data_IF_478958250321
#
_entry.id   IF_478958250321
#
_cell.length_a   1.000
_cell.length_b   1.000
_cell.length_c   1.000
_cell.angle_alpha   90.00
_cell.angle_beta   90.00
_cell.angle_gamma   90.00
#
_symmetry.space_group_name_H-M   'P 1'
#
loop_
_entity.id
_entity.type
_entity.pdbx_description
1 polymer ?
#
# COMPACT_ATOMS: atom_id res chain seq x y z
N UNK A 1 -0.79 20.20 2.58
CA UNK A 1 -0.93 18.88 1.75
C UNK A 1 0.27 18.33 1.04
N UNK A 2 -0.16 17.49 0.53
CA UNK A 2 1.20 16.70 0.46
C UNK A 2 1.70 16.88 -1.62
N UNK A 3 2.66 16.96 -1.53
CA UNK A 3 3.78 17.52 -3.20
C UNK A 3 3.43 15.76 -3.29
N UNK A 4 2.46 15.64 -4.37
CA UNK A 4 2.83 14.33 -5.34
C UNK A 4 3.21 14.47 -7.12
N UNK A 5 4.33 15.56 -7.19
CA UNK A 5 5.01 15.68 -8.32
C UNK A 5 6.08 14.53 -8.45
N UNK A 6 6.31 14.20 -7.72
CA UNK A 6 7.30 12.60 -8.07
C UNK A 6 6.57 11.83 -8.19
N UNK A 7 4.96 11.67 -8.86
CA UNK A 7 4.16 10.41 -8.86
C UNK A 7 4.34 10.75 -10.42
N UNK A 8 5.05 11.54 -10.91
CA UNK A 8 4.72 11.96 -12.53
C UNK A 8 5.93 11.40 -12.98
N UNK A 9 6.91 10.43 -12.43
CA UNK A 9 8.14 10.06 -12.38
C UNK A 9 7.90 8.45 -12.95
N UNK A 10 8.32 7.59 -13.84
CA UNK A 10 8.28 6.04 -14.05
C UNK A 10 9.52 5.22 -13.97
N UNK A 11 10.56 5.47 -13.12
CA UNK A 11 11.94 5.24 -12.89
C UNK A 11 11.82 3.95 -12.83
N UNK A 12 10.76 3.08 -11.93
CA UNK A 12 10.95 1.58 -10.95
C UNK A 12 10.07 0.39 -12.30
N UNK A 13 10.71 -0.49 -12.20
CA UNK A 13 9.54 -2.01 -12.69
C UNK A 13 9.19 -2.62 -12.07
N UNK A 14 7.73 -2.84 -12.15
CA UNK A 14 7.06 -4.13 -11.30
C UNK A 14 6.37 -5.35 -12.15
N UNK A 15 7.11 -6.44 -11.86
CA UNK A 15 6.45 -7.31 -12.85
C UNK A 15 5.46 -8.57 -11.78
N UNK A 16 4.31 -8.43 -12.55
CA UNK A 16 3.53 -9.34 -12.47
C UNK A 16 3.14 -10.43 -13.16
N UNK A 17 2.59 -11.75 -12.73
CA UNK A 17 1.86 -12.67 -13.26
C UNK A 17 0.69 -12.88 -13.11
N UNK A 18 -0.67 -12.73 -13.59
CA UNK A 18 -1.68 -12.32 -13.34
C UNK A 18 -2.88 -13.85 -13.99
N UNK A 19 -3.76 -14.38 -13.47
CA UNK A 19 -4.60 -15.03 -13.84
C UNK A 19 -5.18 -14.69 -15.38
N UNK A 20 -5.30 -15.78 -16.26
CA UNK A 20 -5.81 -15.29 -17.77
C UNK A 20 -7.59 -14.29 -17.77
N UNK A 21 -8.22 -14.68 -16.71
CA UNK A 21 -9.72 -13.64 -16.63
C UNK A 21 -9.40 -12.46 -16.30
N UNK A 22 -8.63 -12.39 -15.23
CA UNK A 22 -7.84 -11.03 -15.07
C UNK A 22 -7.46 -10.10 -15.61
N UNK A 23 -6.44 -10.75 -17.13
CA UNK A 23 -5.65 -9.86 -17.97
C UNK A 23 -6.50 -9.59 -19.13
N UNK A 24 -7.55 -10.49 -19.25
CA UNK A 24 -8.57 -10.06 -20.39
C UNK A 24 -9.73 -8.66 -19.38
N UNK A 25 -9.82 -9.52 -18.48
CA UNK A 25 -10.72 -7.82 -17.68
C UNK A 25 -10.17 -6.81 -18.32
N UNK A 26 -8.59 -6.76 -17.47
CA UNK A 26 -8.13 -5.34 -17.72
C UNK A 26 -8.09 -4.56 -18.98
N UNK A 27 -7.73 -6.05 -20.52
CA UNK A 27 -7.80 -5.05 -21.75
C UNK A 27 -9.12 -4.44 -21.89
N UNK A 28 -10.28 -5.46 -21.42
CA UNK A 28 -11.41 -4.92 -21.80
C UNK A 28 -11.87 -2.99 -21.25
N UNK A 29 -11.52 -3.36 -19.88
CA UNK A 29 -11.41 -1.88 -19.32
C UNK A 29 -10.68 -0.94 -20.17
N UNK A 30 -9.54 -1.41 -19.85
CA UNK A 30 -8.18 0.04 -21.11
C UNK A 30 -8.97 0.21 -22.13
N UNK A 31 -9.57 -0.90 -23.08
CA UNK A 31 -10.51 -0.52 -24.24
C UNK A 31 -11.60 0.54 -24.29
N UNK A 32 -12.77 -0.29 -23.41
CA UNK A 32 -13.34 1.25 -23.04
C UNK A 32 -13.42 2.52 -22.31
N UNK A 33 -12.00 2.50 -21.39
CA UNK A 33 -11.96 3.90 -21.08
C UNK A 33 -10.82 4.52 -21.71
N UNK A 34 -10.48 3.88 -23.55
CA UNK A 34 -9.37 4.77 -24.21
C UNK A 34 -8.09 5.34 -23.23
N UNK A 35 -7.70 3.99 -22.49
CA UNK A 35 -6.24 4.08 -21.73
C UNK A 35 -5.79 3.18 -21.58
N UNK A 36 -4.39 2.73 -22.01
CA UNK A 36 -3.52 1.75 -22.25
C UNK A 36 -3.94 1.27 -20.54
N UNK A 37 -3.30 -0.02 -20.81
CA UNK A 37 -3.15 -1.02 -19.38
C UNK A 37 -2.21 -0.77 -18.17
N UNK A 38 -1.37 -0.12 -18.76
CA UNK A 38 -0.20 0.44 -18.08
C UNK A 38 -0.31 1.61 -17.29
N UNK A 39 -1.43 2.69 -17.75
CA UNK A 39 -1.90 4.04 -17.03
C UNK A 39 -3.28 3.54 -16.39
N UNK A 40 -3.81 2.47 -16.77
CA UNK A 40 -4.97 2.49 -16.06
C UNK A 40 -4.37 1.76 -14.67
N UNK A 41 -3.45 0.68 -14.71
CA UNK A 41 -2.75 0.01 -13.24
C UNK A 41 -2.21 0.88 -12.78
N UNK A 42 -1.59 2.60 -13.50
CA UNK A 42 -1.05 3.14 -12.43
C UNK A 42 -1.99 4.32 -11.74
N UNK A 43 -2.99 4.13 -12.22
CA UNK A 43 -3.78 5.02 -11.60
C UNK A 43 -5.05 4.22 -10.31
N UNK A 44 -5.20 3.00 -10.40
CA UNK A 44 -5.54 1.72 -9.56
C UNK A 44 -4.68 1.54 -8.47
N UNK A 45 -3.00 1.55 -8.70
CA UNK A 45 -2.48 1.56 -7.59
C UNK A 45 -2.61 2.82 -6.95
N UNK A 46 -2.05 4.03 -7.20
CA UNK A 46 -2.40 5.04 -6.86
C UNK A 46 -3.90 5.61 -6.08
N UNK A 47 -4.95 4.94 -6.80
CA UNK A 47 -6.17 4.92 -5.39
C UNK A 47 -5.63 3.89 -4.24
N UNK A 48 -5.28 2.90 -4.66
CA UNK A 48 -5.07 2.01 -3.76
C UNK A 48 -4.14 2.36 -2.55
N UNK A 49 -3.11 2.88 -2.68
CA UNK A 49 -2.13 3.44 -2.02
C UNK A 49 -2.63 4.77 -1.19
N UNK A 50 -3.43 5.59 -2.08
CA UNK A 50 -3.54 6.78 -1.76
C UNK A 50 -4.69 7.41 -1.58
N UNK A 51 -5.63 6.67 -1.88
CA UNK A 51 -7.26 7.06 -1.46
C UNK A 51 -7.47 7.42 -2.69
N UNK A 52 -8.95 8.16 -2.81
CA UNK A 52 -9.61 9.10 -3.64
C UNK A 52 -9.07 9.98 -3.76
N UNK A 53 -8.92 10.66 -2.82
CA UNK A 53 -7.67 11.98 -2.91
C UNK A 53 -6.64 11.87 -3.72
N UNK A 54 -5.33 11.37 -2.93
CA UNK A 54 -4.78 10.89 -4.29
C UNK A 54 -5.04 11.15 -5.89
N UNK A 55 -6.41 10.41 -6.04
CA UNK A 55 -6.67 10.80 -7.21
C UNK A 55 -7.03 11.80 -7.24
N UNK A 56 -7.70 12.38 -7.27
CA UNK A 56 -8.01 14.21 -6.86
C UNK A 56 -6.82 14.87 -6.96
N UNK A 57 -5.58 14.66 -6.45
CA UNK A 57 -4.72 15.43 -6.21
C UNK A 57 -4.04 15.70 -7.81
N UNK A 58 -4.03 13.93 -8.12
CA UNK A 58 -3.52 13.86 -9.16
C UNK A 58 -4.01 14.21 -10.74
N UNK A 59 -5.45 14.38 -10.72
CA UNK A 59 -6.03 14.87 -11.67
C UNK A 59 -5.95 16.75 -12.06
N UNK A 60 -6.03 17.11 -10.79
CA UNK A 60 -5.62 18.45 -10.59
C UNK A 60 -4.40 18.80 -10.74
N UNK A 61 -3.05 17.81 -10.48
CA UNK A 61 -1.98 17.85 -11.31
C UNK A 61 -1.98 17.40 -12.88
N UNK A 62 -2.79 16.81 -13.56
CA UNK A 62 -2.91 16.30 -14.87
C UNK A 62 -3.47 17.56 -15.93
N UNK A 63 -4.21 18.51 -14.81
CA UNK A 63 -4.86 19.90 -15.33
C UNK A 63 -3.50 20.53 -15.61
N UNK A 64 -2.48 20.65 -14.85
CA UNK A 64 -1.27 21.56 -14.87
C UNK A 64 -0.02 20.76 -15.23
N UNK A 65 0.11 19.57 -15.60
CA UNK A 65 1.06 18.37 -16.03
C UNK A 65 0.01 17.33 -17.03
N UNK A 66 -0.23 17.53 -18.74
CA UNK A 66 -0.94 17.00 -18.83
C UNK A 66 -0.50 15.40 -20.00
N UNK A 67 0.88 15.18 -19.14
CA UNK A 67 1.48 13.80 -19.74
C UNK A 67 1.73 12.96 -18.86
N UNK A 68 1.16 13.49 -17.05
CA UNK A 68 1.01 12.64 -15.72
C UNK A 68 0.74 11.13 -16.05
N UNK A 69 1.44 10.38 -15.66
CA UNK A 69 0.79 8.49 -16.20
C UNK A 69 1.17 8.45 -17.51
N UNK A 70 1.38 9.33 -18.63
CA UNK A 70 1.83 8.99 -19.87
C UNK A 70 3.49 9.01 -19.65
N UNK A 71 3.66 7.52 -20.63
CA UNK A 71 5.13 7.76 -21.44
C UNK A 71 5.79 8.46 -21.81
N UNK A 72 5.88 10.06 -21.14
CA UNK A 72 7.03 10.96 -21.81
C UNK A 72 7.99 10.33 -22.85
N UNK A 73 7.64 10.80 -23.95
CA UNK A 73 8.51 10.05 -25.32
C UNK A 73 9.62 9.32 -24.73
N UNK A 74 9.66 7.87 -25.03
CA UNK A 74 10.61 6.74 -24.43
C UNK A 74 11.79 6.67 -25.55
N UNK A 75 12.63 7.80 -25.15
CA UNK A 75 14.03 7.90 -25.56
C UNK A 75 15.18 7.41 -24.89
N UNK A 76 14.66 6.66 -23.50
CA UNK A 76 15.71 5.87 -22.89
C UNK A 76 15.04 4.13 -22.79
N UNK A 77 16.18 3.27 -23.78
CA UNK A 77 15.49 1.93 -22.87
C UNK A 77 16.10 1.43 -21.78
N UNK A 78 14.99 1.69 -20.99
CA UNK A 78 14.99 0.86 -19.62
C UNK A 78 15.58 -0.31 -19.18
N UNK A 79 16.18 -0.70 -18.71
CA UNK A 79 16.82 -2.16 -18.36
C UNK A 79 15.83 -2.22 -16.70
N UNK A 80 15.41 -3.37 -16.57
CA UNK A 80 15.52 -3.91 -14.90
C UNK A 80 16.02 -4.86 -14.29
N UNK A 81 17.06 -4.55 -13.37
CA UNK A 81 18.16 -5.51 -12.85
C UNK A 81 17.04 -6.71 -12.27
N UNK A 82 17.38 -7.87 -12.37
CA UNK A 82 16.99 -9.32 -12.24
C UNK A 82 17.40 -9.10 -11.05
N UNK A 83 16.53 -9.85 -9.76
CA UNK A 83 16.78 -9.80 -8.23
C UNK A 83 17.39 -11.35 -8.38
N UNK A 84 17.91 -11.59 -7.49
CA UNK A 84 18.99 -12.57 -6.65
C UNK A 84 18.04 -13.83 -6.76
N UNK A 85 19.46 -15.04 -7.19
CA UNK A 85 18.59 -16.28 -7.33
C UNK A 85 18.18 -16.63 -6.11
N UNK A 86 17.10 -17.35 -6.00
CA UNK A 86 16.69 -17.97 -4.36
C UNK A 86 17.89 -19.13 -4.12
N UNK A 87 18.15 -18.75 -2.44
CA UNK A 87 18.87 -19.63 -1.80
C UNK A 87 18.75 -20.84 -1.99
N UNK A 88 20.08 -21.90 -1.97
CA UNK A 88 20.22 -22.94 -2.41
C UNK A 88 19.29 -23.92 -1.30
N UNK A 89 18.41 -24.49 -2.09
CA UNK A 89 16.98 -25.24 -1.25
C UNK A 89 15.68 -24.69 -1.24
N UNK A 90 15.85 -23.73 -1.59
CA UNK A 90 14.39 -22.92 -1.12
C UNK A 90 13.96 -22.71 -2.82
N UNK A 91 12.74 -23.37 -2.91
CA UNK A 91 11.83 -23.68 -4.08
C UNK A 91 10.82 -22.26 -3.72
N UNK A 92 10.90 -21.40 -4.43
CA UNK A 92 9.66 -19.73 -4.26
C UNK A 92 8.43 -20.87 -4.75
N UNK A 93 7.40 -21.31 -3.68
CA UNK A 93 6.07 -21.49 -3.77
C UNK A 93 5.62 -20.05 -3.73
N UNK A 94 5.00 -19.89 -5.10
CA UNK A 94 4.09 -18.33 -5.12
C UNK A 94 2.87 -18.57 -5.61
N UNK A 95 2.62 -19.54 -6.10
CA UNK A 95 1.17 -20.34 -6.43
C UNK A 95 -0.30 -19.47 -5.66
N UNK A 96 -0.86 -18.35 -5.86
CA UNK A 96 -2.06 -18.69 -5.65
C UNK A 96 -2.96 -19.36 -6.56
N UNK A 97 -3.47 -20.47 -6.47
CA UNK A 97 -4.20 -21.17 -7.06
C UNK A 97 -5.84 -21.37 -6.80
N UNK A 98 -6.62 -20.18 -7.34
CA UNK A 98 -7.89 -20.65 -7.31
C UNK A 98 -8.26 -21.25 -8.31
N UNK A 99 -9.54 -22.32 -7.54
CA UNK A 99 -9.22 -23.16 -9.29
C UNK A 99 -10.01 -22.86 -10.71
N UNK A 100 -11.18 -21.74 -9.82
CA UNK A 100 -12.08 -21.26 -10.74
C UNK A 100 -11.10 -19.85 -11.80
N UNK A 101 -9.99 -19.45 -11.24
CA UNK A 101 -8.76 -18.34 -11.63
C UNK A 101 -8.23 -18.95 -12.83
N UNK A 102 -7.60 -20.38 -12.37
CA UNK A 102 -6.26 -20.84 -13.39
C UNK A 102 -5.18 -21.09 -13.05
N UNK A 103 -4.39 -20.92 -13.69
CA UNK A 103 -2.86 -20.85 -13.46
C UNK A 103 -2.32 -19.45 -13.61
N UNK A 104 -1.53 -18.49 -13.36
CA UNK A 104 -0.74 -17.21 -13.49
C UNK A 104 0.02 -17.05 -14.84
N UNK A 105 -0.71 -17.33 -15.57
CA UNK A 105 0.05 -17.35 -16.84
C UNK A 105 0.41 -16.20 -17.62
N UNK A 106 -0.81 -15.05 -17.14
CA UNK A 106 -0.03 -13.85 -18.09
C UNK A 106 0.64 -13.13 -17.43
N UNK A 107 1.69 -12.41 -17.87
CA UNK A 107 2.88 -11.36 -17.69
C UNK A 107 2.50 -10.27 -17.77
N UNK A 108 2.99 -9.51 -16.97
CA UNK A 108 2.51 -8.01 -17.18
C UNK A 108 3.48 -6.96 -16.77
N UNK A 109 4.49 -6.08 -17.05
CA UNK A 109 5.37 -5.14 -16.87
C UNK A 109 4.99 -4.25 -16.85
N UNK A 110 5.10 -2.93 -15.60
CA UNK A 110 4.78 -1.67 -15.77
C UNK A 110 5.64 -1.05 -15.22
N UNK A 111 6.02 0.36 -15.64
CA UNK A 111 6.88 1.40 -14.74
C UNK A 111 6.11 1.82 -13.84
N UNK A 112 6.41 1.99 -12.84
CA UNK A 112 5.68 2.94 -11.37
C UNK A 112 7.02 3.45 -11.01
N UNK A 113 5.74 4.77 -10.23
CA UNK A 113 6.78 5.90 -9.29
C UNK A 113 7.84 4.67 -8.67
N UNK A 114 9.08 5.28 -8.15
CA UNK A 114 9.81 4.59 -6.95
C UNK A 114 8.78 4.56 -5.59
N UNK A 115 8.58 5.92 -5.11
CA UNK A 115 7.09 5.81 -3.89
C UNK A 115 6.66 4.89 -4.05
N UNK A 116 5.35 5.20 -4.78
CA UNK A 116 4.50 4.54 -5.09
C UNK A 116 4.73 2.83 -5.01
N UNK A 117 6.22 2.20 -5.72
CA UNK A 117 6.58 0.92 -5.44
C UNK A 117 7.28 0.71 -3.61
N UNK A 118 7.50 1.68 -3.08
CA UNK A 118 7.85 1.46 -2.04
C UNK A 118 6.62 1.03 -1.14
N UNK A 119 5.44 2.01 -1.16
CA UNK A 119 4.44 2.13 -0.23
C UNK A 119 3.64 0.61 -0.35
N UNK A 120 3.88 0.07 -2.06
CA UNK A 120 3.05 -0.92 -2.00
C UNK A 120 3.75 -2.59 -1.49
N UNK A 121 5.30 -1.82 -1.30
CA UNK A 121 6.03 -3.17 -0.69
C UNK A 121 5.89 -3.01 1.07
N UNK A 122 5.74 -1.69 1.39
CA UNK A 122 5.18 -1.58 2.86
C UNK A 122 4.13 -2.42 3.22
N UNK A 123 2.85 -2.03 2.29
CA UNK A 123 1.24 -2.46 2.45
C UNK A 123 1.40 -3.90 2.33
N UNK A 124 2.48 -4.39 1.37
CA UNK A 124 2.36 -6.01 1.10
C UNK A 124 2.90 -6.88 2.43
N UNK A 125 4.37 -5.83 2.95
CA UNK A 125 4.81 -6.47 4.62
C UNK A 125 4.06 -7.05 5.55
N UNK A 126 2.96 -5.57 5.49
CA UNK A 126 2.02 -5.61 6.76
C UNK A 126 0.77 -7.17 6.77
N UNK A 127 0.98 -7.55 5.10
CA UNK A 127 -0.32 -8.81 5.28
C UNK A 127 1.14 -10.34 4.87
N UNK A 128 2.25 -9.71 4.67
CA UNK A 128 2.77 -11.17 4.81
C UNK A 128 2.93 -12.01 3.22
N UNK A 129 2.79 -10.41 2.62
CA UNK A 129 3.38 -10.82 0.84
C UNK A 129 4.14 -10.65 0.61
N UNK A 130 4.52 -10.99 -0.81
CA UNK A 130 5.36 -10.36 -1.75
C UNK A 130 5.49 -8.97 -2.24
N UNK A 131 5.53 -8.26 -2.86
CA UNK A 131 4.51 -7.16 -2.98
C UNK A 131 3.88 -7.72 -5.05
N UNK A 132 4.12 -8.24 -5.94
CA UNK A 132 4.11 -9.53 -6.94
C UNK A 132 2.80 -9.96 -6.48
N UNK A 133 2.73 -10.65 -5.10
CA UNK A 133 1.17 -11.28 -4.97
C UNK A 133 0.48 -10.51 -4.32
N UNK A 134 0.85 -9.26 -3.15
CA UNK A 134 -0.02 -8.52 -2.60
C UNK A 134 -0.93 -7.66 -3.73
N UNK A 135 -0.38 -7.08 -4.76
CA UNK A 135 -0.68 -6.21 -6.05
C UNK A 135 -1.78 -7.28 -6.77
N UNK A 136 -1.57 -8.45 -6.90
CA UNK A 136 -2.09 -9.22 -7.95
C UNK A 136 -3.11 -9.70 -7.05
N UNK A 137 -3.57 -9.92 -5.95
CA UNK A 137 -4.81 -10.13 -5.05
C UNK A 137 -5.91 -8.27 -4.84
N UNK A 138 -4.93 -7.69 -5.24
CA UNK A 138 -5.83 -6.24 -4.81
C UNK A 138 -6.36 -6.45 -6.18
N UNK A 139 -5.81 -6.73 -7.04
CA UNK A 139 -6.47 -6.50 -9.14
C UNK A 139 -7.26 -7.86 -9.14
N UNK A 140 -7.62 -8.81 -8.28
CA UNK A 140 -8.24 -10.03 -8.41
C UNK A 140 -9.00 -9.38 -8.03
N UNK A 141 -9.16 -8.71 -6.38
CA UNK A 141 -10.35 -8.19 -5.75
C UNK A 141 -11.19 -7.37 -6.31
N UNK A 142 -10.52 -6.24 -6.68
CA UNK A 142 -11.15 -4.88 -7.37
C UNK A 142 -11.66 -5.17 -8.54
N UNK A 143 -11.09 -6.07 -9.41
CA UNK A 143 -11.76 -6.47 -11.28
C UNK A 143 -12.64 -7.35 -10.90
N UNK A 144 -12.74 -8.24 -10.37
CA UNK A 144 -13.49 -9.91 -10.30
C UNK A 144 -14.40 -10.31 -9.07
N UNK A 145 -14.32 -8.82 -7.78
CA UNK A 145 -14.93 -8.95 -6.65
C UNK A 145 -14.30 -10.00 -5.40
N UNK A 146 -14.00 -9.37 -4.25
CA UNK A 146 -13.78 -9.90 -3.01
C UNK A 146 -14.04 -11.39 -2.65
N UNK A 147 -15.05 -11.41 -3.58
CA UNK A 147 -15.48 -13.87 -3.45
C UNK A 147 -14.15 -14.60 -4.16
N UNK A 148 -13.50 -14.20 -5.30
CA UNK A 148 -12.27 -14.92 -5.87
C UNK A 148 -11.35 -14.84 -4.98
N UNK A 149 -11.49 -14.39 -3.79
CA UNK A 149 -10.36 -14.38 -2.86
C UNK A 149 -10.55 -15.17 -1.90
N UNK A 150 -10.11 -16.89 -1.38
CA UNK A 150 -9.84 -17.49 0.04
C UNK A 150 -10.22 -15.95 1.04
N UNK A 151 -10.92 -16.18 1.96
CA UNK A 151 -11.37 -15.22 3.23
C UNK A 151 -9.92 -15.21 4.12
N UNK A 152 -8.90 -14.15 4.39
CA UNK A 152 -8.23 -13.88 5.31
C UNK A 152 -8.79 -13.86 6.69
N UNK A 153 -8.03 -14.83 7.61
CA UNK A 153 -8.60 -15.13 8.47
C UNK A 153 -8.40 -13.41 9.33
N UNK A 154 -7.68 -12.56 8.99
CA UNK A 154 -7.10 -11.30 9.94
C UNK A 154 -7.97 -9.76 9.36
N UNK A 155 -8.63 -10.41 8.51
CA UNK A 155 -9.10 -9.13 7.65
C UNK A 155 -10.62 -8.67 8.14
N UNK A 156 -11.38 -9.51 8.65
CA UNK A 156 -12.28 -9.08 9.58
C UNK A 156 -12.54 -9.70 11.27
N UNK A 157 -11.39 -9.95 11.74
CA UNK A 157 -11.36 -9.91 12.95
C UNK A 157 -11.36 -8.48 13.68
N UNK A 158 -12.70 -8.15 14.58
CA UNK A 158 -12.03 -6.96 15.00
C UNK A 158 -11.24 -6.99 15.65
N UNK A 159 -9.95 -6.05 15.26
CA UNK A 159 -9.04 -5.55 16.56
C UNK A 159 -9.55 -4.94 17.51
N UNK A 160 -9.91 -6.07 18.39
CA UNK A 160 -10.10 -5.00 19.76
C UNK A 160 -9.51 -3.80 19.54
N UNK A 161 -9.75 -2.74 19.97
CA UNK A 161 -9.09 -1.10 20.10
C UNK A 161 -10.00 -0.76 21.40
N UNK A 162 -9.59 -1.17 22.08
CA UNK A 162 -9.78 -0.81 23.77
C UNK A 162 -9.55 0.82 23.75
N UNK A 163 -8.70 1.50 23.38
CA UNK A 163 -8.27 2.93 23.28
C UNK A 163 -9.13 3.83 22.43
N UNK A 164 -10.17 3.00 21.06
CA UNK A 164 -10.99 3.92 20.43
C UNK A 164 -12.34 3.47 20.97
N UNK A 165 -12.52 2.50 21.75
CA UNK A 165 -13.79 2.16 22.43
C UNK A 165 -13.56 3.13 24.21
N UNK A 166 -11.97 3.33 24.44
CA UNK A 166 -12.32 4.33 25.72
C UNK A 166 -12.67 6.02 24.93
N UNK A 167 -12.08 5.91 23.90
CA UNK A 167 -12.11 7.02 23.32
C UNK A 167 -13.71 7.76 23.11
N UNK A 168 -14.17 6.96 22.57
CA UNK A 168 -15.71 6.75 22.24
C UNK A 168 -16.61 6.24 23.87
N UNK A 169 -16.51 5.63 24.29
CA UNK A 169 -17.03 5.95 26.22
C UNK A 169 -16.31 7.32 27.13
N UNK A 170 -15.99 8.16 26.19
CA UNK A 170 -15.02 9.18 26.72
C UNK A 170 -14.86 9.14 28.68
N UNK A 171 -13.88 7.69 28.60
CA UNK A 171 -13.81 7.51 29.53
C UNK A 171 -12.20 7.70 29.50
N UNK A 172 -11.58 8.72 28.90
CA UNK A 172 -9.97 9.31 28.81
C UNK A 172 -9.63 9.44 29.80
N UNK A 173 -9.08 8.26 30.80
CA UNK A 173 -8.46 8.88 32.21
C UNK A 173 -6.77 9.23 31.44
N UNK A 174 -6.18 10.43 32.03
CA UNK A 174 -5.08 11.12 32.10
C UNK A 174 -4.24 10.39 33.49
N UNK A 175 -3.50 9.44 33.09
CA UNK A 175 -2.50 9.06 33.95
C UNK A 175 -0.88 9.41 33.67
N UNK A 176 -0.54 9.96 34.29
CA UNK A 176 0.75 10.32 34.80
C UNK A 176 1.69 9.08 34.65
N UNK A 177 2.87 9.07 33.23
CA UNK A 177 3.96 8.31 33.46
C UNK A 177 5.04 8.81 33.20
N UNK A 178 6.20 7.93 33.53
CA UNK A 178 7.30 8.37 33.97
C UNK A 178 7.96 8.91 31.99
N UNK A 179 8.88 9.77 32.08
CA UNK A 179 9.53 10.71 31.03
C UNK A 179 9.84 9.69 30.15
N UNK A 180 10.75 8.37 30.22
CA UNK A 180 10.89 7.26 29.63
C UNK A 180 9.74 6.99 29.23
N UNK A 181 8.74 6.32 29.62
CA UNK A 181 7.63 6.09 28.89
C UNK A 181 7.14 6.91 27.83
N UNK A 182 6.53 7.87 28.76
CA UNK A 182 6.30 9.66 27.67
C UNK A 182 6.81 9.43 26.33
N UNK A 183 8.32 9.48 26.37
CA UNK A 183 9.12 9.28 25.00
C UNK A 183 8.73 8.26 23.71
N UNK A 184 7.71 7.28 24.22
CA UNK A 184 7.50 6.21 23.27
C UNK A 184 6.27 6.58 23.02
N UNK A 185 5.34 7.73 23.22
CA UNK A 185 4.25 7.69 22.70
C UNK A 185 4.09 9.05 22.11
N UNK A 186 3.10 9.04 21.26
CA UNK A 186 2.74 10.22 19.62
C UNK A 186 2.02 11.33 20.03
N UNK A 187 1.26 10.96 21.38
CA UNK A 187 0.09 11.98 22.01
C UNK A 187 0.68 12.36 23.58
N UNK A 188 1.05 13.28 23.95
CA UNK A 188 1.05 13.32 25.21
C UNK A 188 0.47 15.27 25.71
N UNK A 189 0.82 15.50 26.93
CA UNK A 189 0.64 17.07 27.32
C UNK A 189 1.54 16.47 28.41
N UNK A 190 2.54 18.10 28.73
CA UNK A 190 3.56 18.21 29.81
C UNK A 190 2.76 19.65 30.64
N UNK A 191 2.55 18.69 31.57
CA UNK A 191 2.12 19.59 32.92
C UNK A 191 3.17 19.88 33.76
N UNK A 192 3.91 20.52 33.90
CA UNK A 192 4.83 20.79 35.08
C UNK A 192 4.18 21.68 36.26
N UNK A 193 4.06 20.42 37.33
CA UNK A 193 3.57 21.34 39.03
C UNK A 193 5.06 21.23 39.53
N UNK A 194 4.97 22.04 39.96
CA UNK A 194 6.15 22.12 41.63
C UNK A 194 5.80 21.72 42.58
N UNK A 195 6.22 20.54 43.30
CA UNK A 195 6.07 19.79 44.28
C UNK A 195 7.05 20.39 45.38
N UNK A 196 6.57 20.78 46.76
CA UNK A 196 8.20 20.92 47.69
C UNK A 196 8.09 19.25 48.03
N UNK A 197 9.58 19.15 47.92
CA UNK A 197 10.34 18.12 48.48
C UNK A 197 10.12 17.62 50.10
N UNK A 198 8.93 16.91 50.48
CA UNK A 198 9.06 16.67 51.49
C UNK A 198 10.63 15.50 52.46
N UNK A 199 11.33 16.55 52.81
CA UNK A 199 12.29 16.17 53.72
C UNK A 199 12.02 15.28 54.66
N UNK A 200 12.08 13.98 53.85
CA UNK A 200 12.27 13.32 55.54
C UNK A 200 12.96 13.47 56.87
N UNK A 201 13.20 13.70 57.54
CA UNK A 201 13.92 13.83 58.72
C UNK A 201 14.07 12.10 59.36
N UNK A 202 14.96 11.36 59.16
CA UNK A 202 14.96 10.42 59.53
C UNK A 202 16.34 10.49 60.98
N UNK A 203 15.68 10.55 61.71
CA UNK A 203 16.04 10.92 63.53
C UNK A 203 16.86 11.79 63.96
#
# INVERSE_FOLDING_TARGET
MGDFSDLGEHDVALKIWLPEPVKHTLVEISDRSNLSVSVFLRQFLAIHCYGLYGLYAFYQMTETMPNLFKDRDSSGIRYSFAREEPPEGKKRVNTYWVVELGKNIAPIKMWLPTRMKTDLKTLAEHVDLTPSNYVREILISRLLGHGMLPQRPAMFKPFPAPEADIWEADQQVWREVSQEEFHHYHIGEIRTEWVDEEVSHSS
#
